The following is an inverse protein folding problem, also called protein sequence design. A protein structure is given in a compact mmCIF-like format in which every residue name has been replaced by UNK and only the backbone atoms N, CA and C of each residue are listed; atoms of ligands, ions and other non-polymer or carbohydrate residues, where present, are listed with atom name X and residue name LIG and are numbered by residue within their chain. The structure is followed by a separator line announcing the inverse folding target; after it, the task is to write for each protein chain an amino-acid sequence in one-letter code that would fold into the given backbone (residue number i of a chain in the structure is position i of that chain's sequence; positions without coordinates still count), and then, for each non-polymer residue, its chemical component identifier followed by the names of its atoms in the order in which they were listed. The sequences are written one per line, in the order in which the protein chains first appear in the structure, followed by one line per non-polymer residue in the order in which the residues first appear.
data_IF_269173734946
#
_entry.id   IF_269173734946
#
_cell.length_a   1.000
_cell.length_b   1.000
_cell.length_c   1.000
_cell.angle_alpha   90.00
_cell.angle_beta   90.00
_cell.angle_gamma   90.00
#
_symmetry.space_group_name_H-M   'P 1'
#
loop_
_entity.id
_entity.type
_entity.pdbx_description
1 polymer ?
#
# COMPACT_ATOMS: atom_id res chain seq x y z
N UNK A 1 4.09 16.14 -6.18
CA UNK A 1 5.68 16.37 -5.47
C UNK A 1 6.29 16.37 -6.42
N UNK A 2 6.50 15.57 -7.12
CA UNK A 2 7.22 15.59 -8.88
C UNK A 2 6.95 16.67 -9.46
N UNK A 3 5.80 16.84 -10.40
CA UNK A 3 5.05 17.64 -10.79
C UNK A 3 5.81 19.73 -10.61
N UNK A 4 5.99 19.78 -9.09
CA UNK A 4 6.37 20.78 -8.52
C UNK A 4 7.91 20.87 -8.85
N UNK A 5 8.26 19.52 -8.64
CA UNK A 5 10.09 19.65 -8.82
C UNK A 5 10.42 20.10 -10.28
N UNK A 6 9.74 19.54 -11.42
CA UNK A 6 9.88 19.55 -12.88
C UNK A 6 9.89 21.17 -12.93
N UNK A 7 9.06 22.03 -12.66
CA UNK A 7 8.49 23.25 -12.78
C UNK A 7 10.24 24.46 -11.96
N UNK A 8 10.95 23.46 -11.10
CA UNK A 8 12.44 24.06 -10.83
C UNK A 8 13.66 23.73 -12.41
N UNK A 9 13.31 23.38 -13.25
CA UNK A 9 14.51 23.59 -14.04
C UNK A 9 14.26 24.53 -14.78
N UNK A 10 15.22 25.23 -15.44
CA UNK A 10 15.51 26.30 -15.84
C UNK A 10 14.30 26.12 -17.76
N UNK A 11 14.60 27.26 -17.70
CA UNK A 11 13.15 27.60 -18.74
C UNK A 11 14.27 26.98 -20.24
N UNK A 12 15.08 26.96 -20.52
CA UNK A 12 15.98 26.66 -21.64
C UNK A 12 15.81 25.04 -21.30
N UNK A 13 15.76 24.39 -20.22
CA UNK A 13 15.12 22.80 -20.31
C UNK A 13 13.61 22.54 -20.82
N UNK A 14 12.77 23.49 -19.91
CA UNK A 14 11.80 23.23 -20.12
C UNK A 14 11.02 23.47 -21.76
N UNK A 15 11.83 24.31 -22.29
CA UNK A 15 11.27 24.69 -23.81
C UNK A 15 12.01 23.82 -24.26
N UNK A 16 13.15 22.70 -24.03
CA UNK A 16 13.29 21.38 -25.02
C UNK A 16 12.89 20.60 -24.58
N UNK A 17 12.57 20.07 -23.17
CA UNK A 17 11.80 18.64 -23.06
C UNK A 17 10.02 19.12 -22.63
N UNK A 18 10.00 19.95 -23.01
CA UNK A 18 8.42 20.49 -22.08
C UNK A 18 8.39 19.33 -20.39
N UNK A 19 7.11 20.01 -19.99
CA UNK A 19 6.81 20.30 -18.46
C UNK A 19 7.17 18.60 -18.31
N UNK A 20 6.31 18.03 -19.50
CA UNK A 20 5.72 16.67 -19.47
C UNK A 20 6.82 15.79 -19.13
N UNK A 21 8.48 15.79 -20.37
CA UNK A 21 9.07 15.25 -20.07
C UNK A 21 10.00 15.75 -19.58
N UNK A 22 10.22 16.89 -18.55
CA UNK A 22 10.81 17.32 -17.47
C UNK A 22 10.64 16.13 -16.25
N UNK A 23 8.87 16.15 -16.08
CA UNK A 23 8.43 15.11 -14.83
C UNK A 23 8.94 13.55 -15.07
N UNK A 24 8.13 13.44 -16.66
CA UNK A 24 9.27 12.31 -16.72
C UNK A 24 10.64 11.54 -15.89
N UNK A 25 11.26 12.68 -16.97
CA UNK A 25 12.75 12.28 -16.47
C UNK A 25 13.19 12.70 -15.15
N UNK A 26 12.59 13.18 -13.91
CA UNK A 26 12.64 13.33 -12.62
C UNK A 26 12.33 11.92 -11.62
N UNK A 27 11.10 11.27 -12.66
CA UNK A 27 10.67 10.01 -11.93
C UNK A 27 11.87 9.15 -12.58
N UNK A 28 12.34 9.26 -13.47
CA UNK A 28 13.08 8.25 -13.72
C UNK A 28 14.32 8.15 -13.75
N UNK A 29 14.71 9.42 -13.02
CA UNK A 29 16.59 9.59 -12.41
C UNK A 29 16.17 9.09 -11.21
N UNK A 30 15.12 9.38 -10.34
CA UNK A 30 15.24 9.07 -8.99
C UNK A 30 14.92 7.63 -8.78
N UNK A 31 14.19 7.10 -9.67
CA UNK A 31 13.77 5.44 -9.83
C UNK A 31 15.11 4.88 -10.20
N UNK A 32 16.03 5.30 -11.00
CA UNK A 32 17.14 4.69 -11.00
C UNK A 32 18.59 4.93 -10.13
N UNK A 33 18.09 6.05 -9.99
CA UNK A 33 19.22 6.15 -8.45
C UNK A 33 18.44 5.57 -7.11
N UNK A 34 17.15 5.17 -7.07
CA UNK A 34 16.73 3.65 -5.70
C UNK A 34 17.21 2.88 -6.30
N UNK A 35 17.52 2.10 -7.19
CA UNK A 35 17.36 0.99 -8.24
C UNK A 35 18.90 0.59 -7.87
N UNK A 36 19.87 1.86 -8.28
CA UNK A 36 21.36 1.33 -8.03
C UNK A 36 21.34 1.38 -6.82
N UNK A 37 21.19 2.13 -6.16
CA UNK A 37 21.78 2.09 -4.76
C UNK A 37 21.00 0.98 -3.79
N UNK A 38 20.02 0.23 -4.05
CA UNK A 38 19.60 -1.41 -3.74
C UNK A 38 20.28 -2.20 -4.23
N UNK A 39 20.40 -2.47 -5.70
CA UNK A 39 21.13 -3.09 -6.03
C UNK A 39 22.87 -3.17 -5.57
N UNK A 40 22.98 -2.15 -5.25
CA UNK A 40 24.77 -2.32 -4.62
C UNK A 40 24.79 -1.88 -3.15
N UNK A 41 23.38 -2.45 -2.53
CA UNK A 41 23.31 -2.68 -1.05
C UNK A 41 23.91 -1.26 -0.04
N UNK A 42 23.63 0.24 -0.68
CA UNK A 42 24.41 1.57 -0.60
C UNK A 42 23.11 2.46 0.02
N UNK A 43 23.65 2.87 1.27
CA UNK A 43 22.64 4.09 1.42
C UNK A 43 22.66 5.44 0.99
N UNK A 44 23.98 5.60 -0.14
CA UNK A 44 24.29 6.78 -0.35
C UNK A 44 24.58 7.29 -1.90
N UNK A 45 24.55 7.63 -2.70
CA UNK A 45 25.42 7.58 -4.14
C UNK A 45 26.49 8.82 -4.23
N UNK A 46 27.32 8.47 -4.65
CA UNK A 46 28.49 9.74 -5.40
C UNK A 46 28.16 10.22 -6.51
N UNK A 47 28.47 11.59 -6.58
CA UNK A 47 28.30 12.67 -7.50
C UNK A 47 28.33 11.68 -8.77
N UNK A 48 29.43 11.09 -9.22
CA UNK A 48 30.05 10.59 -10.42
C UNK A 48 28.98 9.83 -10.79
N UNK A 49 28.00 8.68 -10.39
CA UNK A 49 27.30 7.92 -10.88
C UNK A 49 25.91 8.76 -10.64
N UNK A 50 25.69 9.66 -9.85
CA UNK A 50 24.57 10.43 -9.86
C UNK A 50 24.29 11.14 -11.31
N UNK A 51 25.66 11.88 -11.50
CA UNK A 51 25.42 12.36 -12.94
C UNK A 51 25.29 11.25 -14.41
N UNK A 52 25.89 10.30 -14.16
CA UNK A 52 25.94 9.31 -15.42
C UNK A 52 24.61 8.83 -14.87
N UNK A 53 23.67 8.70 -14.33
CA UNK A 53 22.05 8.42 -14.14
C UNK A 53 21.69 9.40 -15.09
N UNK A 54 21.87 10.52 -14.72
CA UNK A 54 20.89 11.96 -15.07
C UNK A 54 21.31 12.22 -16.39
N UNK A 55 22.82 11.96 -16.83
CA UNK A 55 22.77 11.68 -18.54
C UNK A 55 22.09 10.55 -19.25
N UNK A 56 22.28 9.54 -18.88
CA UNK A 56 21.54 8.68 -19.43
C UNK A 56 20.23 8.44 -19.77
N UNK A 57 19.42 9.19 -18.28
CA UNK A 57 18.02 9.68 -18.45
C UNK A 57 17.87 10.83 -19.29
N UNK A 58 18.49 11.69 -19.42
CA UNK A 58 18.55 12.99 -20.42
C UNK A 58 18.26 12.03 -21.93
N UNK A 59 19.65 11.40 -21.96
CA UNK A 59 19.27 11.10 -24.05
C UNK A 59 20.39 11.29 -24.58
N UNK A 60 20.88 11.31 -25.66
CA UNK A 60 21.64 11.58 -26.60
C UNK A 60 21.90 13.01 -27.35
N UNK A 61 20.42 13.55 -27.41
CA UNK A 61 19.89 14.92 -27.95
C UNK A 61 20.58 16.18 -27.09
N UNK A 62 21.11 16.19 -26.46
CA UNK A 62 21.25 17.43 -25.30
C UNK A 62 22.76 17.91 -25.42
N UNK A 63 22.93 19.52 -25.66
CA UNK A 63 24.74 19.74 -25.64
C UNK A 63 25.24 20.47 -24.39
N UNK A 64 26.52 20.35 -24.33
CA UNK A 64 27.34 20.71 -23.25
C UNK A 64 26.39 21.20 -22.37
N UNK A 65 26.08 22.36 -22.93
CA UNK A 65 25.46 23.35 -21.71
C UNK A 65 24.30 22.79 -21.22
N UNK A 66 23.33 22.34 -21.91
CA UNK A 66 22.26 21.78 -21.13
C UNK A 66 22.11 20.70 -20.50
N UNK A 67 23.56 19.89 -20.92
CA UNK A 67 23.54 18.65 -19.80
C UNK A 67 24.08 19.06 -18.48
N UNK A 68 25.06 20.42 -18.45
CA UNK A 68 25.86 21.09 -17.42
C UNK A 68 24.23 21.74 -16.40
N UNK A 69 23.17 22.09 -17.35
CA UNK A 69 22.26 22.78 -16.42
C UNK A 69 21.25 21.33 -15.79
N UNK A 70 21.58 20.29 -16.11
CA UNK A 70 20.86 18.80 -15.71
C UNK A 70 21.77 18.42 -14.62
N UNK A 71 22.58 18.64 -14.59
CA UNK A 71 23.63 17.93 -13.47
C UNK A 71 23.77 19.00 -12.03
N UNK A 72 23.97 20.20 -12.47
CA UNK A 72 23.62 21.54 -10.97
C UNK A 72 22.43 21.12 -10.87
N UNK A 73 20.77 20.64 -11.03
CA UNK A 73 19.72 20.27 -11.09
C UNK A 73 19.38 19.25 -10.18
N UNK A 74 19.83 18.08 -10.79
CA UNK A 74 19.59 16.47 -10.32
C UNK A 74 20.51 17.06 -8.66
N UNK A 75 21.53 17.73 -8.78
CA UNK A 75 22.27 17.95 -7.26
C UNK A 75 21.51 18.94 -6.37
N UNK A 76 20.56 19.72 -6.80
CA UNK A 76 19.39 20.60 -6.07
C UNK A 76 18.26 20.14 -6.04
N UNK A 77 18.19 18.55 -6.37
CA UNK A 77 16.86 17.78 -6.28
C UNK A 77 16.27 17.81 -4.64
N UNK A 78 15.09 18.11 -4.62
CA UNK A 78 14.06 18.10 -3.19
C UNK A 78 14.13 16.47 -2.85
N UNK A 79 14.62 15.68 -3.22
CA UNK A 79 14.19 14.27 -2.63
C UNK A 79 15.59 14.04 -1.80
N UNK A 80 16.54 14.60 -2.24
CA UNK A 80 18.19 14.35 -2.10
C UNK A 80 18.57 15.33 -1.35
N UNK A 81 19.03 14.90 -0.35
CA UNK A 81 20.41 15.36 0.54
C UNK A 81 21.68 14.99 0.60
N UNK A 82 22.42 15.87 1.11
CA UNK A 82 24.05 15.73 1.12
C UNK A 82 24.07 14.44 2.31
N UNK A 83 24.94 13.81 2.07
CA UNK A 83 25.36 12.67 2.91
C UNK A 83 26.15 12.98 3.98
N UNK A 84 26.90 12.57 5.34
CA UNK A 84 27.65 12.72 5.96
C UNK A 84 29.20 13.01 5.27
N UNK A 85 29.56 11.99 3.79
CA UNK A 85 30.46 11.93 3.10
C UNK A 85 30.32 12.95 2.01
N UNK A 86 31.64 13.59 1.90
CA UNK A 86 31.24 15.03 0.97
C UNK A 86 31.34 14.23 -0.62
N UNK A 87 30.83 15.05 -0.99
CA UNK A 87 30.46 14.08 -2.79
C UNK A 87 29.72 12.93 -2.73
N UNK A 88 28.57 12.99 -1.98
CA UNK A 88 27.52 11.90 -1.59
C UNK A 88 26.11 12.40 -1.56
N UNK A 89 25.32 11.59 -1.87
CA UNK A 89 23.87 12.39 -1.93
C UNK A 89 23.24 11.14 -1.43
N UNK A 90 22.15 11.00 -0.47
CA UNK A 90 21.03 9.96 0.07
C UNK A 90 19.44 10.79 -0.20
N UNK A 91 18.86 9.59 -0.10
CA UNK A 91 17.20 10.55 0.24
C UNK A 91 17.26 10.63 1.33
N UNK A 92 16.64 11.64 1.00
CA UNK A 92 16.22 12.90 2.56
C UNK A 92 14.61 12.13 3.58
N UNK A 93 14.18 11.01 2.97
CA UNK A 93 13.82 9.81 3.48
C UNK A 93 13.12 9.04 3.32
N UNK A 94 13.60 7.84 3.86
CA UNK A 94 12.92 6.52 3.68
C UNK A 94 11.92 6.18 2.90
N UNK A 95 10.68 6.98 3.21
CA UNK A 95 9.69 6.81 2.29
C UNK A 95 10.15 7.16 0.43
N UNK A 96 10.99 8.00 0.66
CA UNK A 96 10.99 8.57 -1.11
C UNK A 96 11.89 7.30 -1.74
N UNK A 97 12.87 7.21 -1.13
CA UNK A 97 13.67 6.04 -1.75
C UNK A 97 12.73 4.71 -2.37
N UNK A 98 11.76 4.27 -1.09
CA UNK A 98 10.72 3.32 -1.12
C UNK A 98 10.07 3.62 -2.23
N UNK A 99 9.47 4.36 -2.27
CA UNK A 99 8.15 4.88 -3.36
C UNK A 99 9.03 5.11 -4.73
N UNK A 100 10.17 5.56 -4.95
CA UNK A 100 11.22 5.17 -6.29
C UNK A 100 11.12 4.05 -6.49
N UNK A 101 12.10 3.40 -5.35
CA UNK A 101 12.38 1.78 -5.55
C UNK A 101 10.83 1.08 -5.98
N UNK A 102 9.86 1.03 -5.60
CA UNK A 102 8.70 0.53 -5.70
C UNK A 102 7.86 0.68 -7.29
N UNK A 103 8.47 2.20 -7.95
CA UNK A 103 8.65 2.22 -9.02
C UNK A 103 9.24 1.42 -10.03
N UNK A 104 10.31 1.44 -9.65
CA UNK A 104 11.35 0.30 -10.57
C UNK A 104 10.86 -1.44 -10.07
N UNK A 105 10.42 -1.45 -8.95
CA UNK A 105 9.94 -2.52 -9.22
C UNK A 105 8.67 -3.28 -9.97
N UNK A 106 7.60 -2.72 -10.46
CA UNK A 106 6.33 -2.57 -10.10
C UNK A 106 7.20 -2.01 -12.26
N UNK A 107 7.76 -1.42 -12.51
CA UNK A 107 8.21 -0.99 -14.36
C UNK A 107 8.99 -2.60 -14.56
N UNK A 108 9.57 -2.65 -14.00
CA UNK A 108 11.02 -3.84 -14.15
C UNK A 108 10.34 -5.20 -14.05
N UNK A 109 9.31 -5.67 -13.23
CA UNK A 109 8.63 -6.88 -13.24
C UNK A 109 7.94 -6.64 -14.30
N UNK A 110 7.13 -5.48 -14.91
CA UNK A 110 6.01 -5.71 -16.24
C UNK A 110 6.92 -5.79 -17.37
N UNK A 111 8.00 -5.37 -17.66
CA UNK A 111 8.79 -5.61 -18.78
C UNK A 111 9.69 -7.07 -18.63
N UNK A 112 9.43 -7.78 -17.73
CA UNK A 112 9.57 -9.55 -17.67
C UNK A 112 11.40 -9.87 -17.30
N UNK A 113 11.54 -8.04 -16.55
CA UNK A 113 13.18 -7.90 -15.69
C UNK A 113 12.87 -8.42 -14.33
N UNK A 114 13.90 -9.22 -14.08
CA UNK A 114 14.15 -9.08 -12.43
C UNK A 114 15.23 -8.56 -12.08
N UNK A 115 15.54 -7.19 -11.55
CA UNK A 115 16.59 -6.73 -11.21
C UNK A 115 17.04 -7.05 -9.81
N UNK A 116 18.59 -6.90 -9.74
CA UNK A 116 19.23 -7.72 -8.79
C UNK A 116 18.96 -7.67 -7.06
N UNK A 117 18.48 -5.95 -6.85
CA UNK A 117 17.64 -5.98 -5.29
C UNK A 117 16.57 -7.10 -5.49
N UNK A 118 15.60 -7.47 -6.44
CA UNK A 118 14.43 -8.53 -5.96
C UNK A 118 15.30 -10.10 -6.31
N UNK A 119 16.36 -9.87 -6.55
CA UNK A 119 16.67 -11.74 -6.54
C UNK A 119 17.29 -11.88 -4.92
N UNK A 120 17.72 -10.89 -4.46
CA UNK A 120 19.00 -10.69 -3.33
C UNK A 120 18.44 -10.68 -2.13
N UNK A 121 17.87 -9.26 -2.01
CA UNK A 121 17.17 -9.15 -0.50
C UNK A 121 15.63 -9.99 -0.05
N UNK A 122 15.38 -9.53 1.28
CA UNK A 122 14.22 -10.22 1.98
C UNK A 122 13.67 -8.53 1.99
N UNK A 123 12.41 -8.28 1.44
CA UNK A 123 11.91 -7.03 1.39
C UNK A 123 11.23 -6.94 3.15
N UNK A 124 12.04 -5.82 3.66
CA UNK A 124 11.38 -5.29 5.08
C UNK A 124 9.87 -4.84 5.27
N UNK A 125 9.39 -4.35 6.32
CA UNK A 125 7.31 -4.11 6.00
C UNK A 125 7.46 -2.75 5.73
N UNK A 126 8.96 -1.97 5.90
CA UNK A 126 8.62 -0.22 5.19
C UNK A 126 8.37 -0.35 4.03
N UNK A 127 9.09 -1.31 2.89
CA UNK A 127 9.25 -1.30 1.45
C UNK A 127 8.06 -1.56 1.14
N UNK A 128 7.44 -3.05 2.08
CA UNK A 128 6.63 -3.29 1.23
C UNK A 128 4.94 -2.62 1.43
N UNK A 129 5.08 -1.93 2.62
CA UNK A 129 4.02 -0.97 3.05
C UNK A 129 4.05 -0.10 2.20
N UNK A 130 4.84 0.81 1.78
CA UNK A 130 5.32 1.65 0.92
C UNK A 130 5.08 1.22 -0.95
N UNK A 131 5.27 -0.02 -0.99
CA UNK A 131 4.96 -0.61 -2.11
C UNK A 131 3.61 -0.62 -2.66
N UNK A 132 2.60 -1.21 -1.55
CA UNK A 132 1.50 -1.56 -1.24
C UNK A 132 0.50 -0.05 -1.34
N UNK A 133 0.81 0.74 -0.96
CA UNK A 133 0.57 2.27 -1.12
C UNK A 133 0.54 3.04 -2.35
N UNK A 134 2.27 2.91 -3.02
CA UNK A 134 2.69 3.15 -4.15
C UNK A 134 1.46 2.41 -5.28
N UNK A 135 1.34 1.01 -5.17
CA UNK A 135 0.78 0.39 -6.27
C UNK A 135 -0.87 1.05 -5.96
N UNK A 136 -1.73 1.46 -5.05
CA UNK A 136 -3.02 2.17 -5.04
C UNK A 136 -2.68 3.03 -5.88
N UNK A 137 -1.93 4.28 -6.07
CA UNK A 137 -1.60 5.13 -6.75
C UNK A 137 -0.94 4.99 -8.36
N UNK A 138 -0.37 3.49 -8.84
CA UNK A 138 0.05 3.56 -10.09
C UNK A 138 -0.79 3.57 -11.22
N UNK A 139 -0.65 3.43 -12.29
CA UNK A 139 -1.72 3.30 -13.92
C UNK A 139 -1.73 1.74 -14.02
N UNK A 140 -3.29 1.46 -13.86
CA UNK A 140 -3.97 0.79 -13.83
C UNK A 140 -3.53 -0.67 -14.88
N UNK A 141 -3.37 -0.13 -15.82
CA UNK A 141 -2.42 -0.79 -16.89
C UNK A 141 -1.30 -1.05 -16.76
N UNK A 142 -0.65 -0.53 -16.22
CA UNK A 142 1.10 -1.20 -15.56
C UNK A 142 0.91 -2.29 -14.48
N UNK A 143 -0.24 -1.81 -13.71
CA UNK A 143 0.12 -2.87 -12.34
C UNK A 143 -0.92 -4.02 -12.73
N UNK A 144 -1.91 -3.65 -13.95
CA UNK A 144 -2.06 -5.47 -14.63
C UNK A 144 -1.21 -6.30 -15.28
N UNK A 145 -0.25 -5.61 -15.92
CA UNK A 145 0.64 -5.93 -16.60
C UNK A 145 1.80 -6.68 -15.71
N UNK A 146 2.19 -6.02 -14.10
CA UNK A 146 2.30 -6.12 -13.38
C UNK A 146 2.06 -7.60 -12.94
N UNK A 147 0.74 -7.52 -12.28
CA UNK A 147 0.64 -8.59 -11.66
C UNK A 147 0.37 -9.79 -12.81
N UNK A 148 0.04 -9.38 -14.12
CA UNK A 148 -0.03 -10.47 -14.63
C UNK A 148 1.01 -11.53 -14.76
N UNK A 149 2.70 -10.45 -15.11
CA UNK A 149 3.93 -10.93 -15.37
C UNK A 149 4.34 -11.31 -14.34
N UNK A 150 3.92 -10.67 -13.06
CA UNK A 150 4.34 -11.43 -11.80
C UNK A 150 4.04 -12.87 -10.91
N UNK A 151 2.71 -13.09 -11.58
CA UNK A 151 1.72 -13.92 -11.42
C UNK A 151 2.46 -14.83 -12.09
N UNK A 152 3.28 -15.05 -13.64
CA UNK A 152 3.61 -16.04 -14.72
C UNK A 152 4.96 -16.39 -13.84
N UNK A 153 6.37 -15.46 -12.92
CA UNK A 153 7.42 -15.67 -12.40
C UNK A 153 7.29 -16.43 -11.39
N UNK A 154 6.30 -16.47 -10.58
CA UNK A 154 6.13 -16.89 -9.43
C UNK A 154 5.92 -18.31 -9.72
N UNK A 155 5.05 -19.14 -10.95
CA UNK A 155 4.50 -20.32 -11.12
C UNK A 155 6.00 -21.20 -11.35
N UNK A 156 7.14 -20.19 -11.91
CA UNK A 156 8.53 -21.19 -11.93
C UNK A 156 9.39 -20.81 -10.91
N UNK A 157 9.63 -21.51 -10.07
CA UNK A 157 10.29 -21.33 -8.65
C UNK A 157 11.76 -21.18 -9.37
N UNK A 158 12.43 -19.90 -8.67
CA UNK A 158 13.81 -19.99 -8.84
C UNK A 158 14.88 -20.71 -8.21
N UNK A 159 16.07 -21.75 -8.58
CA UNK A 159 16.56 -22.19 -7.25
C UNK A 159 17.37 -21.74 -6.94
N UNK A 160 18.06 -20.64 -7.72
CA UNK A 160 18.88 -20.04 -7.42
C UNK A 160 19.14 -18.68 -6.78
N UNK A 161 17.97 -18.29 -6.67
CA UNK A 161 17.51 -16.94 -6.15
C UNK A 161 16.27 -16.55 -5.42
N UNK A 162 15.97 -15.47 -4.34
CA UNK A 162 14.95 -15.26 -3.85
C UNK A 162 13.76 -14.63 -4.91
N UNK A 163 13.79 -14.64 -5.94
CA UNK A 163 12.73 -14.06 -7.05
C UNK A 163 11.53 -14.05 -6.92
N UNK A 164 10.83 -15.53 -6.88
CA UNK A 164 10.07 -15.87 -6.66
C UNK A 164 9.55 -15.31 -5.55
N UNK A 165 9.87 -15.77 -4.23
CA UNK A 165 9.78 -15.18 -2.91
C UNK A 165 9.15 -13.92 -2.70
N UNK A 166 10.18 -13.22 -3.27
CA UNK A 166 9.97 -11.53 -3.21
C UNK A 166 8.93 -11.06 -3.71
N UNK A 167 8.87 -11.37 -5.58
CA UNK A 167 7.73 -11.00 -6.36
C UNK A 167 6.73 -11.63 -5.81
N UNK A 168 6.15 -12.76 -4.83
CA UNK A 168 5.36 -12.82 -4.31
C UNK A 168 5.04 -12.35 -2.93
N UNK A 169 5.49 -12.00 -2.15
CA UNK A 169 5.35 -10.77 -1.42
C UNK A 169 4.78 -9.62 -1.99
N UNK A 170 5.75 -8.53 -2.95
CA UNK A 170 4.92 -8.00 -3.57
C UNK A 170 3.48 -8.51 -3.82
N UNK A 171 3.16 -9.27 -4.87
CA UNK A 171 1.67 -9.51 -5.21
C UNK A 171 1.36 -9.85 -4.14
N UNK A 172 0.95 -9.82 -2.71
CA UNK A 172 0.30 -10.08 -1.57
C UNK A 172 0.16 -8.79 -1.01
N UNK A 173 1.14 -7.37 -1.22
CA UNK A 173 0.88 -6.21 -0.83
C UNK A 173 -0.57 -5.44 -1.87
N UNK A 174 -1.00 -6.10 -3.03
CA UNK A 174 -1.54 -6.27 -3.70
C UNK A 174 -2.98 -6.54 -3.79
N UNK A 175 -3.57 -7.24 -2.77
CA UNK A 175 -5.01 -8.02 -2.07
C UNK A 175 -5.82 -6.66 -2.02
N UNK A 176 -5.41 -6.11 -1.59
CA UNK A 176 -6.74 -4.93 -1.37
C UNK A 176 -7.77 -4.42 -2.89
N UNK A 177 -6.88 -4.64 -3.64
CA UNK A 177 -7.75 -4.30 -5.14
C UNK A 177 -7.32 -5.38 -5.93
N UNK A 178 -6.79 -6.41 -5.56
CA UNK A 178 -6.48 -8.07 -6.26
C UNK A 178 -7.99 -8.10 -7.70
N UNK A 179 -8.76 -8.10 -7.47
CA UNK A 179 -10.15 -8.18 -8.63
C UNK A 179 -9.83 -6.64 -9.40
N UNK A 180 -9.11 -5.48 -8.95
CA UNK A 180 -8.64 -4.38 -10.07
C UNK A 180 -8.05 -4.66 -11.39
N UNK A 181 -6.52 -5.34 -10.47
CA UNK A 181 -5.14 -6.25 -11.61
C UNK A 181 -5.38 -7.53 -11.97
N UNK A 182 -6.62 -8.37 -11.80
CA UNK A 182 -7.14 -9.66 -12.13
C UNK A 182 -6.34 -10.74 -11.43
N UNK A 183 -5.83 -10.33 -10.27
CA UNK A 183 -5.24 -11.04 -8.95
C UNK A 183 -6.45 -12.33 -8.62
N UNK A 184 -6.89 -13.33 -8.77
CA UNK A 184 -7.65 -14.13 -8.11
C UNK A 184 -7.40 -15.33 -7.56
N UNK A 185 -6.41 -15.77 -7.93
CA UNK A 185 -5.65 -16.90 -7.41
C UNK A 185 -4.13 -16.88 -7.16
N UNK A 186 -3.63 -17.02 -6.25
CA UNK A 186 -2.06 -17.44 -6.09
C UNK A 186 -1.48 -18.65 -5.37
N UNK A 187 -0.70 -19.52 -5.94
CA UNK A 187 -0.66 -20.70 -5.47
C UNK A 187 0.97 -21.22 -5.51
N UNK A 188 1.25 -21.91 -4.94
CA UNK A 188 2.71 -22.58 -4.85
C UNK A 188 4.14 -21.61 -4.52
N UNK A 189 3.43 -20.80 -3.47
CA UNK A 189 4.26 -19.86 -2.90
C UNK A 189 5.15 -20.30 -1.52
N UNK A 190 6.92 -20.01 -1.53
CA UNK A 190 7.12 -19.68 -0.29
C UNK A 190 7.46 -18.34 0.09
N UNK A 191 6.95 -17.72 0.98
CA UNK A 191 7.49 -16.27 1.31
C UNK A 191 7.94 -15.93 2.47
N UNK A 192 9.17 -15.32 3.11
CA UNK A 192 9.54 -15.20 3.84
C UNK A 192 9.36 -14.23 4.59
N UNK A 193 8.76 -12.62 4.65
CA UNK A 193 8.33 -11.70 4.57
C UNK A 193 7.01 -11.36 3.19
N UNK A 194 5.89 -10.80 4.23
CA UNK A 194 4.59 -10.56 3.64
C UNK A 194 4.22 -9.49 4.10
N UNK A 195 3.82 -8.37 3.83
CA UNK A 195 2.64 -7.61 4.45
C UNK A 195 1.14 -7.77 3.44
N UNK A 196 0.18 -7.04 4.05
CA UNK A 196 -1.02 -7.31 3.69
C UNK A 196 -1.66 -6.40 4.66
N UNK A 197 -2.39 -4.84 3.94
CA UNK A 197 -2.80 -3.75 4.55
C UNK A 197 -4.24 -3.35 4.29
N UNK A 198 -5.13 -3.03 4.81
CA UNK A 198 -6.32 -2.16 4.34
C UNK A 198 -7.36 -3.56 4.50
N UNK A 199 -8.47 -3.60 3.19
CA UNK A 199 -9.45 -4.00 3.30
C UNK A 199 -9.24 -5.16 1.73
N UNK A 200 -9.22 -6.50 2.00
CA UNK A 200 -8.22 -7.28 0.69
C UNK A 200 -9.73 -7.40 -0.19
N UNK A 201 -9.62 -7.50 -1.58
CA UNK A 201 -10.56 -7.73 -2.57
C UNK A 201 -10.67 -9.80 -2.09
N UNK A 202 -11.65 -10.28 -3.02
CA UNK A 202 -11.84 -11.76 -3.02
C UNK A 202 -10.48 -12.18 -3.78
N UNK A 203 -9.77 -13.22 -3.17
CA UNK A 203 -8.61 -14.02 -3.86
C UNK A 203 -8.49 -15.18 -3.13
N UNK A 204 -7.90 -16.09 -4.07
CA UNK A 204 -7.69 -17.58 -3.18
C UNK A 204 -6.21 -18.06 -3.05
N UNK A 205 -5.68 -18.40 -1.83
CA UNK A 205 -3.93 -18.50 -1.76
C UNK A 205 -4.10 -20.15 -1.53
N UNK A 206 -3.43 -20.65 -2.36
CA UNK A 206 -2.88 -22.38 -2.48
C UNK A 206 -1.72 -22.82 -2.33
N UNK A 207 -1.60 -23.84 -1.40
CA UNK A 207 -0.31 -24.63 -1.33
C UNK A 207 1.02 -23.87 -1.26
N UNK A 208 0.75 -22.91 0.01
CA UNK A 208 1.40 -21.64 0.01
C UNK A 208 2.18 -21.90 1.56
N UNK A 209 3.18 -21.10 2.09
CA UNK A 209 3.77 -21.34 2.90
C UNK A 209 4.27 -19.73 3.42
N UNK A 210 4.10 -19.31 4.65
CA UNK A 210 4.63 -18.01 5.06
C UNK A 210 5.45 -18.18 6.41
N UNK A 211 6.96 -17.85 6.40
CA UNK A 211 7.40 -17.35 7.22
C UNK A 211 7.21 -16.64 8.71
N UNK A 212 6.59 -14.99 8.19
CA UNK A 212 6.47 -13.98 8.72
C UNK A 212 4.95 -13.37 7.65
N UNK A 213 3.75 -13.24 7.99
CA UNK A 213 2.66 -12.53 7.62
C UNK A 213 2.30 -11.48 8.64
N UNK A 214 2.39 -10.04 7.97
CA UNK A 214 2.33 -9.02 8.71
C UNK A 214 0.75 -8.40 8.57
N UNK A 215 -0.27 -8.71 8.94
CA UNK A 215 -1.52 -8.01 9.29
C UNK A 215 -2.14 -7.37 9.71
N UNK A 216 -1.45 -5.99 10.35
CA UNK A 216 -1.80 -5.08 11.73
C UNK A 216 -2.61 -4.60 10.69
N UNK A 217 -4.07 -3.95 11.12
CA UNK A 217 -5.10 -3.02 10.08
C UNK A 217 -5.41 -4.10 9.05
N UNK A 218 -5.12 -4.79 8.59
CA UNK A 218 -5.54 -5.68 7.30
C UNK A 218 -7.34 -6.06 7.86
N UNK A 219 -7.78 -6.60 6.90
CA UNK A 219 -9.38 -7.37 6.35
C UNK A 219 -8.96 -8.37 5.56
N UNK A 220 -8.81 -9.73 5.60
CA UNK A 220 -8.38 -10.32 4.93
C UNK A 220 -9.27 -11.75 4.50
N UNK A 221 -10.88 -11.21 5.69
CA UNK A 221 -11.71 -12.13 5.77
C UNK A 221 -12.27 -12.38 4.11
N UNK A 222 -12.41 -11.91 2.99
CA UNK A 222 -12.64 -12.52 1.26
C UNK A 222 -11.41 -13.31 1.41
N UNK A 223 -10.55 -13.48 1.55
CA UNK A 223 -8.96 -14.25 1.04
C UNK A 223 -9.68 -15.74 1.59
N UNK A 224 -9.37 -17.09 0.68
CA UNK A 224 -9.46 -18.15 1.00
C UNK A 224 -8.28 -18.80 0.74
N UNK A 225 -7.86 -19.68 2.08
CA UNK A 225 -6.56 -20.31 1.94
C UNK A 225 -6.61 -21.77 2.17
N UNK A 226 -6.22 -22.71 1.49
CA UNK A 226 -5.81 -23.96 1.52
C UNK A 226 -5.09 -24.64 1.10
N UNK A 227 -4.54 -25.62 1.99
CA UNK A 227 -3.19 -26.04 2.67
C UNK A 227 -2.21 -25.21 2.70
N UNK A 228 -2.31 -23.95 3.28
CA UNK A 228 -1.49 -22.92 3.53
C UNK A 228 -0.80 -22.96 5.05
N UNK A 229 0.04 -22.59 5.25
CA UNK A 229 1.30 -22.77 6.72
C UNK A 229 1.78 -20.88 6.62
N UNK A 230 1.75 -20.69 7.92
CA UNK A 230 1.91 -19.87 8.36
C UNK A 230 2.98 -19.84 9.70
N UNK A 231 3.89 -19.48 9.78
CA UNK A 231 4.70 -19.77 11.04
C UNK A 231 4.84 -18.53 11.85
N UNK A 232 4.44 -17.44 11.73
CA UNK A 232 4.49 -16.14 12.38
C UNK A 232 3.26 -15.22 11.50
N UNK A 233 2.43 -14.80 12.47
CA UNK A 233 1.30 -13.66 12.38
C UNK A 233 1.79 -12.29 12.91
N UNK A 234 2.35 -11.15 12.13
CA UNK A 234 1.76 -9.82 13.00
C UNK A 234 0.45 -9.20 12.94
N UNK A 235 -0.19 -9.06 14.36
CA UNK A 235 -1.52 -8.45 14.20
C UNK A 235 -1.53 -7.24 15.13
N UNK A 236 -3.38 -7.01 14.98
CA UNK A 236 -3.36 -5.94 16.47
C UNK A 236 -4.71 -5.82 16.17
N UNK A 237 -5.55 -5.58 16.83
CA UNK A 237 -6.95 -5.64 17.89
C UNK A 237 -7.97 -5.03 16.74
N UNK A 238 -7.54 -5.01 15.43
CA UNK A 238 -8.62 -4.73 14.07
C UNK A 238 -8.41 -5.57 12.85
N UNK A 239 -7.39 -6.44 13.39
CA UNK A 239 -7.01 -7.58 12.21
C UNK A 239 -8.03 -8.17 12.17
N UNK A 240 -8.77 -8.66 10.68
CA UNK A 240 -9.47 -9.39 10.70
C UNK A 240 -9.52 -10.55 9.85
N UNK A 241 -9.84 -12.31 9.86
CA UNK A 241 -9.13 -12.94 9.39
C UNK A 241 -10.28 -13.89 8.62
N UNK A 242 -10.08 -14.17 7.68
CA UNK A 242 -10.82 -15.24 7.06
C UNK A 242 -11.08 -16.57 7.65
N UNK A 243 -12.37 -17.22 7.38
CA UNK A 243 -13.19 -18.57 8.22
C UNK A 243 -11.60 -19.51 7.19
N UNK A 244 -11.24 -19.24 6.89
CA UNK A 244 -10.08 -20.34 6.11
C UNK A 244 -8.72 -20.25 6.55
N UNK A 245 -8.53 -19.57 7.47
CA UNK A 245 -6.90 -18.96 7.95
C UNK A 245 -6.52 -19.93 8.83
N UNK A 246 -5.46 -19.86 8.41
CA UNK A 246 -4.84 -21.69 8.99
C UNK A 246 -4.16 -21.10 10.99
N UNK A 247 -3.93 -22.17 11.22
CA UNK A 247 -3.63 -22.11 12.84
C UNK A 247 -1.68 -21.60 12.25
N UNK A 248 -1.68 -20.73 13.30
CA UNK A 248 0.19 -20.19 12.77
C UNK A 248 0.58 -20.97 14.13
N UNK A 249 2.14 -20.97 13.89
CA UNK A 249 2.73 -21.06 14.89
C UNK A 249 2.86 -20.64 16.23
N UNK A 250 2.81 -18.83 15.67
CA UNK A 250 3.04 -17.69 16.93
C UNK A 250 2.12 -16.57 16.28
N UNK A 251 1.94 -15.79 16.95
CA UNK A 251 1.13 -14.45 16.68
C UNK A 251 1.88 -13.57 17.35
N UNK A 252 2.68 -12.46 17.04
CA UNK A 252 2.97 -11.49 17.25
C UNK A 252 1.94 -10.46 17.41
N UNK A 253 1.15 -10.32 18.56
CA UNK A 253 0.19 -8.83 18.44
C UNK A 253 0.61 -7.91 19.32
N UNK A 254 0.45 -6.62 18.43
CA UNK A 254 0.73 -5.42 19.00
C UNK A 254 -0.74 -4.62 19.57
N UNK A 255 -0.97 -4.55 20.74
CA UNK A 255 -1.93 -4.00 21.89
C UNK A 255 -1.41 -3.10 22.56
N UNK A 256 -2.10 -1.71 22.35
CA UNK A 256 -1.57 -0.55 22.76
C UNK A 256 0.12 0.02 22.98
N UNK A 257 0.43 -0.31 21.69
CA UNK A 257 2.00 -0.10 21.58
C UNK A 257 2.64 -1.28 22.63
N UNK A 258 1.95 -2.38 23.05
CA UNK A 258 2.99 -3.35 23.61
C UNK A 258 3.06 -4.65 22.56
N UNK A 259 4.04 -5.14 22.86
CA UNK A 259 4.26 -6.25 22.11
C UNK A 259 4.03 -7.59 23.05
N UNK A 260 2.96 -8.34 22.52
CA UNK A 260 2.51 -9.72 22.93
C UNK A 260 2.74 -10.72 22.50
N UNK A 261 3.07 -12.10 22.82
CA UNK A 261 3.29 -12.95 21.90
C UNK A 261 2.08 -14.43 22.45
N UNK A 262 1.40 -15.25 21.80
CA UNK A 262 0.40 -15.96 21.62
C UNK A 262 1.39 -16.87 20.80
N UNK A 263 1.01 -18.20 20.93
CA UNK A 263 1.20 -19.32 20.58
C UNK A 263 0.34 -20.78 21.12
N UNK A 264 0.03 -21.69 20.26
CA UNK A 264 -0.65 -22.75 20.61
C UNK A 264 -2.32 -22.94 20.91
N UNK A 265 -2.83 -22.76 21.94
CA UNK A 265 -4.68 -22.83 22.17
C UNK A 265 -4.36 -20.82 22.27
N UNK A 266 -3.67 -20.19 22.91
CA UNK A 266 -4.29 -18.62 23.09
C UNK A 266 -4.00 -17.95 21.21
N UNK A 267 -3.16 -18.66 20.90
CA UNK A 267 -3.18 -18.40 19.20
C UNK A 267 -4.44 -18.40 18.60
N UNK A 268 -4.47 -19.87 18.95
CA UNK A 268 -6.38 -20.23 18.11
C UNK A 268 -7.15 -19.50 18.77
N UNK A 269 -7.36 -19.49 19.83
CA UNK A 269 -8.50 -18.32 20.49
C UNK A 269 -8.86 -17.25 20.26
N UNK A 270 -7.47 -16.37 19.39
CA UNK A 270 -7.63 -15.15 19.28
C UNK A 270 -7.90 -15.05 17.78
N UNK A 271 -7.51 -16.09 16.82
CA UNK A 271 -7.75 -16.03 15.52
C UNK A 271 -9.49 -16.49 15.24
N UNK A 272 -9.67 -17.10 16.18
CA UNK A 272 -11.28 -17.69 16.22
C UNK A 272 -12.37 -16.40 16.74
N UNK A 273 -11.81 -15.33 17.31
CA UNK A 273 -12.21 -14.57 18.22
C UNK A 273 -12.33 -13.14 16.51
N UNK A 274 -11.14 -13.57 15.82
CA UNK A 274 -11.06 -12.24 14.65
C UNK A 274 -11.12 -12.89 13.50
N UNK A 275 -11.78 -13.50 13.24
CA UNK A 275 -13.16 -13.74 11.89
C UNK A 275 -13.48 -15.51 11.82
N UNK A 276 -12.11 -16.05 12.13
CA UNK A 276 -12.07 -17.95 11.71
C UNK A 276 -13.37 -18.54 12.15
N UNK A 277 -14.14 -18.06 13.03
CA UNK A 277 -15.50 -18.78 13.60
C UNK A 277 -16.62 -17.88 12.87
N UNK A 278 -17.09 -18.36 12.04
CA UNK A 278 -18.84 -17.61 11.83
C UNK A 278 -19.67 -17.77 12.87
N UNK A 279 -19.51 -19.02 13.60
CA UNK A 279 -20.94 -19.29 14.73
C UNK A 279 -20.41 -18.32 16.00
N UNK A 280 -19.67 -17.22 16.07
CA UNK A 280 -20.11 -16.29 17.48
C UNK A 280 -21.42 -15.71 17.03
N UNK A 281 -22.26 -16.51 17.05
CA UNK A 281 -23.80 -16.19 17.89
C UNK A 281 -24.12 -15.82 18.86
N UNK A 282 -22.49 -15.72 19.75
CA UNK A 282 -22.97 -14.48 21.04
C UNK A 282 -23.75 -12.98 20.45
N UNK A 283 -24.76 -12.89 20.88
CA UNK A 283 -25.52 -11.85 20.88
C UNK A 283 -24.64 -10.62 21.27
N UNK A 284 -23.41 -10.67 21.11
CA UNK A 284 -21.79 -9.36 21.21
C UNK A 284 -21.73 -8.94 20.43
N UNK A 285 -21.87 -8.93 19.50
CA UNK A 285 -21.30 -8.21 18.11
C UNK A 285 -22.41 -6.87 18.14
N UNK A 286 -21.54 -5.53 17.10
CA UNK A 286 -22.75 -4.80 17.47
C UNK A 286 -23.14 -4.70 15.90
N UNK A 287 -22.20 -5.92 14.84
CA UNK A 287 -22.51 -5.58 13.18
C UNK A 287 -23.21 -7.19 12.65
N UNK A 288 -24.04 -6.88 12.34
CA UNK A 288 -25.19 -8.23 12.08
C UNK A 288 -24.36 -8.75 10.66
N UNK A 289 -24.26 -9.93 10.49
CA UNK A 289 -23.96 -10.48 8.94
C UNK A 289 -24.31 -9.91 7.60
N UNK A 290 -25.71 -9.62 7.63
CA UNK A 290 -26.56 -9.21 6.39
C UNK A 290 -25.34 -7.70 6.49
N UNK A 291 -25.02 -6.75 7.52
CA UNK A 291 -24.69 -5.47 7.62
C UNK A 291 -22.85 -5.71 6.60
N UNK A 292 -21.92 -7.00 7.44
CA UNK A 292 -20.94 -6.99 7.00
C UNK A 292 -20.84 -7.40 5.72
N UNK A 293 -21.58 -8.39 5.05
CA UNK A 293 -21.56 -7.83 3.72
C UNK A 293 -21.54 -7.10 2.59
N UNK A 294 -22.76 -6.59 3.19
CA UNK A 294 -22.89 -5.09 2.47
C UNK A 294 -21.68 -3.99 2.13
N UNK A 295 -21.61 -3.84 0.71
CA UNK A 295 -20.91 -2.42 0.28
C UNK A 295 -20.41 -1.79 1.38
N UNK A 296 -21.74 -0.87 1.91
CA UNK A 296 -21.44 0.33 2.51
C UNK A 296 -20.47 -0.28 3.81
N UNK A 297 -20.63 -1.47 4.38
CA UNK A 297 -19.89 -1.31 5.94
C UNK A 297 -18.51 -1.71 5.03
N UNK A 298 -17.94 -2.71 3.75
CA UNK A 298 -17.06 -2.48 3.30
C UNK A 298 -16.02 -0.72 3.23
N UNK A 299 -16.69 -0.32 2.65
CA UNK A 299 -16.67 1.32 2.30
C UNK A 299 -16.17 2.12 3.57
N UNK A 300 -17.39 1.97 4.78
CA UNK A 300 -16.59 2.06 5.75
C UNK A 300 -15.13 1.83 6.66
N UNK A 301 -15.48 0.26 6.35
CA UNK A 301 -13.99 -0.15 6.49
C UNK A 301 -12.23 -0.26 6.12
N UNK A 302 -12.83 0.44 4.69
CA UNK A 302 -11.74 0.67 3.55
C UNK A 302 -11.29 2.22 4.14
N UNK A 303 -12.19 3.25 4.27
CA UNK A 303 -12.14 4.74 4.89
C UNK A 303 -11.62 4.44 6.61
N UNK A 304 -11.92 3.93 7.21
CA UNK A 304 -11.25 4.09 8.63
C UNK A 304 -10.29 3.36 8.42
N UNK A 305 -9.79 2.84 7.83
CA UNK A 305 -8.01 1.58 7.58
C UNK A 305 -6.99 2.61 6.99
N UNK A 306 -7.87 3.47 6.05
CA UNK A 306 -7.07 4.88 5.29
C UNK A 306 -6.92 5.68 6.49
N UNK A 307 -7.66 5.96 7.53
CA UNK A 307 -7.71 6.75 8.29
C UNK A 307 -6.38 6.78 9.17
N UNK A 308 -6.02 5.52 9.65
CA UNK A 308 -4.96 5.11 10.49
C UNK A 308 -3.43 6.07 10.18
N UNK A 309 -3.71 5.74 8.80
CA UNK A 309 -2.34 6.08 8.35
C UNK A 309 -2.54 7.73 7.41
N UNK A 310 -3.51 7.44 6.96
CA UNK A 310 -3.32 9.40 6.12
C UNK A 310 -4.67 9.98 6.99
N UNK A 311 -4.29 11.47 7.45
CA UNK A 311 -5.05 12.03 8.62
C UNK A 311 -6.23 12.52 7.48
N UNK A 312 -6.25 13.06 6.42
CA UNK A 312 -7.16 13.21 5.51
C UNK A 312 -7.84 12.53 4.10
N UNK A 313 -9.12 12.42 3.62
CA UNK A 313 -9.54 11.63 2.39
C UNK A 313 -9.96 12.84 1.78
N UNK A 314 -9.06 13.54 0.19
CA UNK A 314 -9.35 14.18 -0.65
C UNK A 314 -10.65 13.84 -1.28
N UNK A 315 -11.55 14.74 -1.37
CA UNK A 315 -12.81 14.41 -2.06
C UNK A 315 -12.59 14.51 -3.79
N UNK A 316 -11.28 15.18 -4.54
CA UNK A 316 -11.35 15.29 -5.55
C UNK A 316 -9.59 15.11 -5.95
N UNK A 317 -9.16 14.34 -6.83
CA UNK A 317 -7.58 14.43 -7.12
C UNK A 317 -7.27 13.19 -7.97
N UNK A 318 -5.67 12.95 -7.96
CA UNK A 318 -5.19 11.41 -8.53
C UNK A 318 -4.85 10.78 -7.89
N UNK A 319 -4.64 11.04 -6.54
CA UNK A 319 -4.47 10.20 -5.27
C UNK A 319 -5.39 8.69 -5.35
N UNK A 320 -5.05 7.98 -4.67
CA UNK A 320 -5.25 6.21 -4.71
C UNK A 320 -6.96 6.38 -4.19
N UNK A 321 -7.47 7.35 -3.01
CA UNK A 321 -8.01 7.06 -2.19
C UNK A 321 -9.57 7.63 -3.06
N UNK A 322 -9.15 8.30 -4.54
CA UNK A 322 -10.20 8.67 -5.25
C UNK A 322 -11.37 7.25 -5.59
N UNK A 323 -11.05 6.28 -5.57
CA UNK A 323 -11.30 5.22 -5.44
C UNK A 323 -12.45 4.90 -4.87
N UNK A 324 -12.12 5.33 -3.47
CA UNK A 324 -13.26 5.22 -2.25
C UNK A 324 -13.96 6.16 -2.74
N UNK A 325 -13.62 7.25 -2.57
CA UNK A 325 -14.94 8.98 -2.46
C UNK A 325 -15.36 8.83 -3.96
N UNK A 326 -15.18 8.07 -5.33
CA UNK A 326 -16.33 7.39 -6.08
C UNK A 326 -17.11 6.35 -6.10
N UNK A 327 -16.88 5.94 -4.81
CA UNK A 327 -17.80 4.50 -4.56
C UNK A 327 -19.17 5.22 -5.05
N UNK A 328 -20.53 4.48 -5.14
CA UNK A 328 -22.17 5.10 -5.01
C UNK A 328 -22.43 5.12 -3.74
N UNK A 329 -21.90 4.59 -3.11
CA UNK A 329 -22.27 4.66 -1.43
C UNK A 329 -21.87 5.53 -0.74
N UNK A 330 -20.29 6.23 -1.43
CA UNK A 330 -20.00 7.21 -0.28
C UNK A 330 -20.73 8.49 0.25
N UNK A 331 -21.71 8.87 -0.55
CA UNK A 331 -22.67 10.42 0.03
C UNK A 331 -23.25 9.77 0.89
N UNK A 332 -23.83 8.44 0.59
CA UNK A 332 -24.31 7.54 1.88
C UNK A 332 -23.75 7.33 3.00
N UNK A 333 -22.39 7.25 2.87
CA UNK A 333 -21.61 6.46 4.39
C UNK A 333 -21.33 8.09 4.93
N UNK A 334 -20.83 9.24 4.05
CA UNK A 334 -20.69 10.42 4.37
C UNK A 334 -21.90 10.83 5.51
N UNK A 335 -22.85 10.64 4.81
CA UNK A 335 -24.36 11.14 5.34
C UNK A 335 -25.01 10.40 7.06
N UNK A 336 -24.30 9.33 6.78
CA UNK A 336 -24.35 8.67 8.19
C UNK A 336 -23.16 8.97 9.11
N UNK A 337 -22.22 9.22 8.72
CA UNK A 337 -21.03 9.52 9.53
C UNK A 337 -21.43 10.75 10.19
N UNK A 338 -22.08 11.89 9.18
CA UNK A 338 -21.83 13.52 9.73
C UNK A 338 -23.12 13.38 10.44
N UNK A 339 -24.53 12.52 10.38
CA UNK A 339 -25.48 12.32 11.44
C UNK A 339 -24.95 12.05 12.82
N UNK A 340 -23.89 11.06 12.90
CA UNK A 340 -23.58 10.87 14.44
C UNK A 340 -21.94 11.75 14.50
N UNK A 341 -21.95 12.08 14.26
CA UNK A 341 -20.66 13.70 14.39
C UNK A 341 -19.48 12.38 14.31
N UNK A 342 -19.55 11.65 13.60
CA UNK A 342 -18.01 10.62 13.50
C UNK A 342 -17.39 11.30 12.27
N UNK A 343 -18.03 12.19 11.86
CA UNK A 343 -16.66 12.88 10.05
C UNK A 343 -16.70 14.46 10.94
N UNK A 344 -15.84 14.88 10.25
CA UNK A 344 -15.26 16.15 10.23
C UNK A 344 -14.40 16.48 9.09
N UNK A 345 -15.60 17.47 8.24
CA UNK A 345 -15.49 17.86 6.61
C UNK A 345 -14.20 19.65 7.13
N UNK A 346 -13.32 19.60 5.81
CA UNK A 346 -12.80 20.78 6.15
C UNK A 346 -12.79 21.07 4.49
N UNK A 347 -13.44 22.82 4.30
CA UNK A 347 -13.84 23.37 2.80
C UNK A 347 -12.52 24.09 2.91
N UNK A 348 -12.19 24.00 1.32
CA UNK A 348 -11.11 25.31 1.04
C UNK A 348 -9.85 25.27 1.57
N UNK A 349 -9.51 24.29 1.65
CA UNK A 349 -8.02 24.92 1.98
C UNK A 349 -7.28 24.35 1.09
N UNK A 350 -6.24 25.33 0.37
CA UNK A 350 -5.60 24.71 -0.63
C UNK A 350 -4.07 24.15 -0.33
N UNK A 351 -4.33 22.56 -0.18
CA UNK A 351 -2.85 22.20 -0.18
C UNK A 351 -2.34 22.05 -1.32
N UNK A 352 -2.35 22.82 -1.85
CA UNK A 352 -1.80 22.85 -3.41
C UNK A 352 -2.62 22.25 -4.89
N UNK A 353 -2.85 22.90 -5.72
CA UNK A 353 -4.41 22.72 -6.42
C UNK A 353 -5.87 23.11 -6.07
N UNK A 354 -6.94 22.90 -6.73
CA UNK A 354 -8.06 23.45 -7.04
C UNK A 354 -8.93 23.39 -5.50
N UNK A 355 -9.29 23.95 -4.63
CA UNK A 355 -10.21 23.65 -3.92
C UNK A 355 -10.87 22.81 -3.50
N UNK A 356 -10.81 21.81 -3.01
CA UNK A 356 -11.41 20.81 -2.71
C UNK A 356 -11.86 20.38 -0.78
N UNK A 357 -12.97 19.41 -0.82
CA UNK A 357 -13.61 18.87 0.70
C UNK A 357 -12.63 17.95 1.23
N UNK A 358 -12.19 18.19 2.53
CA UNK A 358 -10.91 16.73 3.03
C UNK A 358 -12.17 16.45 3.94
N UNK A 359 -12.42 14.96 4.34
CA UNK A 359 -12.98 13.95 5.17
C UNK A 359 -11.96 13.69 6.30
N UNK A 360 -12.36 13.78 7.72
CA UNK A 360 -11.76 12.87 8.20
C UNK A 360 -13.01 12.16 9.13
N UNK A 361 -12.12 10.79 9.78
CA UNK A 361 -13.13 9.89 10.55
C UNK A 361 -12.33 10.01 11.86
N UNK A 362 -12.80 10.88 12.91
CA UNK A 362 -11.75 11.00 13.92
C UNK A 362 -11.96 9.59 15.08
N UNK A 363 -13.04 8.75 14.99
CA UNK A 363 -12.64 7.58 15.57
C UNK A 363 -12.63 6.51 14.68
N UNK A 364 -11.42 6.29 13.71
CA UNK A 364 -11.87 5.77 12.67
C UNK A 364 -10.91 3.93 13.79
N UNK A 365 -10.50 4.31 14.62
CA UNK A 365 -9.65 2.98 15.48
C UNK A 365 -11.24 2.64 16.17
N UNK A 366 -11.94 3.20 16.36
CA UNK A 366 -12.99 2.41 17.59
C UNK A 366 -14.74 2.31 16.94
N UNK A 367 -14.36 2.60 15.31
CA UNK A 367 -15.59 2.22 14.72
C UNK A 367 -14.58 0.74 13.44
N UNK A 368 -13.54 0.36 13.74
CA UNK A 368 -12.94 -0.74 13.41
C UNK A 368 -12.76 -1.86 14.15
N UNK A 369 -12.89 -1.57 15.54
CA UNK A 369 -13.18 -2.50 16.80
C UNK A 369 -14.12 -2.67 16.96
N UNK A 370 -15.19 -2.25 16.57
CA UNK A 370 -16.77 -2.25 16.59
C UNK A 370 -16.97 -2.02 17.80
N UNK A 371 -16.28 -0.66 18.76
CA UNK A 371 -16.21 -0.62 20.20
C UNK A 371 -17.78 -0.25 20.50
N UNK A 372 -18.41 -0.97 21.68
CA UNK A 372 -19.61 -1.13 22.19
C UNK A 372 -19.85 0.28 23.03
N UNK A 373 -18.51 0.70 24.02
CA UNK A 373 -18.48 1.46 25.19
C UNK A 373 -18.26 2.62 24.45
N UNK A 374 -18.31 2.99 22.95
CA UNK A 374 -18.32 4.45 22.41
C UNK A 374 -20.08 4.51 21.93
N UNK A 375 -21.04 5.13 22.51
CA UNK A 375 -22.36 5.56 22.16
C UNK A 375 -22.20 5.63 20.31
N UNK A 376 -21.29 6.83 19.92
CA UNK A 376 -21.39 7.29 18.75
C UNK A 376 -21.15 6.09 17.71
N UNK A 377 -20.15 5.16 18.16
CA UNK A 377 -19.77 4.21 17.54
C UNK A 377 -21.07 2.93 17.30
N UNK A 378 -21.69 3.21 18.40
CA UNK A 378 -23.22 2.42 18.53
C UNK A 378 -23.99 2.44 17.87
N UNK A 379 -24.77 4.19 17.50
CA UNK A 379 -25.12 4.75 16.52
C UNK A 379 -25.66 4.41 15.33
N UNK A 380 -23.12 4.77 14.86
CA UNK A 380 -23.22 4.81 13.83
C UNK A 380 -24.06 2.78 13.34
N UNK A 381 -23.62 1.82 13.75
CA UNK A 381 -24.08 0.93 13.07
C UNK A 381 -25.25 0.26 12.93
N UNK A 382 -26.24 1.02 14.11
CA UNK A 382 -27.86 0.81 14.41
C UNK A 382 -28.24 1.77 12.88
N UNK A 383 -27.73 3.14 12.57
CA UNK A 383 -28.19 3.87 11.71
C UNK A 383 -27.47 3.17 10.28
N UNK A 384 -26.98 2.09 10.04
CA UNK A 384 -25.93 1.69 8.58
C UNK A 384 -26.86 0.19 8.70
N UNK A 385 -27.45 -0.21 10.03
CA UNK A 385 -28.21 -1.39 9.66
C UNK A 385 -29.83 -1.36 8.83
N UNK A 386 -30.05 0.02 9.43
CA UNK A 386 -31.44 0.84 8.99
C UNK A 386 -31.34 0.68 7.57
N UNK A 387 -29.97 1.52 6.91
CA UNK A 387 -30.14 2.35 5.92
C UNK A 387 -29.69 1.08 4.77
N UNK A 388 -28.93 -0.16 5.29
CA UNK A 388 -28.77 -1.38 4.47
C UNK A 388 -30.26 -2.27 4.70
N UNK A 389 -30.85 -2.27 5.32
CA UNK A 389 -32.63 -2.70 5.14
C UNK A 389 -33.50 -1.80 4.26
N UNK A 390 -33.31 -0.67 4.01
CA UNK A 390 -34.06 0.39 3.23
C UNK A 390 -33.48 -0.08 1.86
N UNK A 391 -32.21 -0.35 1.85
CA UNK A 391 -31.86 -0.55 0.58
C UNK A 391 -31.97 -1.69 -0.41
N UNK A 392 -32.31 -2.89 0.31
CA UNK A 392 -32.60 -4.03 -0.08
C UNK A 392 -34.28 -4.16 -0.28
N UNK A 393 -34.97 -3.01 0.30
CA UNK A 393 -36.22 -3.39 -0.17
C UNK A 393 -36.89 -2.32 -1.38
#
# INVERSE_FOLDING_TARGET
MIEREATKFPNALIELMELSGLRRFVLDVLTEIARDMAENQVDSIDDDTLFWIAETAAGDDFDADSLRLIKNRIQAIAFLENDERRGRRRFAHSEFFNYFLSHSAISAISQNETPKFIRRNIFGPDFLITFGLFSLSADNNELKSFAKIAAAMISVPSELDRSDRNIAALLLTCLPFAGSVGITDIENIHVDDSVIRGVSDFCRISNSSFNQIDLRECDISNVTFENVEVATVIANEITRLSPTFPDPGMIQLEVEGRQELLAGAEATQWINAHGRARDNESSETLVSEGLREHELYRLLQKSCRVMLRQHWIRSDGGDYLIKIVKSEFWQTLVDILRKNDLLAERHGKPASGPPSIFYHIPHAREILQEDRSNELVTSLFADLEEKVAELRN
#
